data_IF_608409110057
#
_entry.id   IF_608409110057
#
_cell.length_a   1.000
_cell.length_b   1.000
_cell.length_c   1.000
_cell.angle_alpha   90.00
_cell.angle_beta   90.00
_cell.angle_gamma   90.00
#
_symmetry.space_group_name_H-M   'P 1'
#
loop_
_entity.id
_entity.type
_entity.pdbx_description
1 polymer ?
#
# COMPACT_ATOMS: atom_id res chain seq x y z
N UNK A 1 -54.39 -46.98 43.15
CA UNK A 1 -55.40 -46.59 41.75
C UNK A 1 -54.66 -46.40 40.59
N UNK A 2 -54.62 -47.34 39.30
CA UNK A 2 -53.66 -47.25 38.28
C UNK A 2 -54.01 -46.35 37.58
N UNK A 3 -53.73 -45.62 36.87
CA UNK A 3 -53.57 -45.00 35.00
C UNK A 3 -52.33 -45.52 34.74
N UNK A 4 -51.53 -46.19 33.53
CA UNK A 4 -50.74 -46.15 33.12
C UNK A 4 -51.27 -44.68 31.65
N UNK A 5 -50.34 -44.19 30.69
CA UNK A 5 -50.65 -43.84 29.58
C UNK A 5 -48.77 -43.89 28.78
N UNK A 6 -48.86 -44.83 28.29
CA UNK A 6 -47.57 -44.57 27.30
C UNK A 6 -47.79 -43.75 26.25
N UNK A 7 -47.06 -42.74 25.95
CA UNK A 7 -46.76 -42.16 24.40
C UNK A 7 -45.71 -42.12 24.00
N UNK A 8 -45.40 -42.59 23.09
CA UNK A 8 -43.86 -43.05 21.95
C UNK A 8 -43.08 -41.86 22.03
N UNK A 9 -41.73 -41.25 21.52
CA UNK A 9 -41.27 -40.13 21.46
C UNK A 9 -40.73 -40.15 20.03
N UNK A 10 -41.33 -39.42 19.00
CA UNK A 10 -40.93 -39.40 17.81
C UNK A 10 -39.34 -38.43 17.26
N UNK A 11 -39.32 -39.42 17.05
CA UNK A 11 -37.64 -38.60 16.20
C UNK A 11 -37.71 -37.94 15.37
N UNK A 12 -37.56 -36.49 15.51
CA UNK A 12 -37.46 -35.19 14.59
C UNK A 12 -35.82 -35.35 14.46
N UNK A 13 -35.51 -35.35 13.08
CA UNK A 13 -33.98 -35.46 13.04
C UNK A 13 -34.26 -34.13 12.05
N UNK A 14 -33.36 -33.09 13.43
CA UNK A 14 -32.93 -31.87 12.59
C UNK A 14 -31.82 -32.26 12.24
N UNK A 15 -31.72 -31.72 10.88
CA UNK A 15 -30.90 -31.59 10.13
C UNK A 15 -30.25 -29.83 10.52
N UNK A 16 -29.37 -30.03 11.31
CA UNK A 16 -28.57 -28.59 11.26
C UNK A 16 -27.28 -28.29 9.92
N UNK A 17 -28.17 -27.48 9.12
CA UNK A 17 -26.87 -27.06 8.36
C UNK A 17 -25.48 -26.18 9.02
N UNK A 18 -24.75 -26.60 9.47
CA UNK A 18 -23.94 -26.00 9.75
C UNK A 18 -23.44 -25.21 8.57
N UNK A 19 -23.77 -24.17 8.40
CA UNK A 19 -23.11 -23.06 7.16
C UNK A 19 -21.62 -22.55 7.65
N UNK A 20 -20.95 -23.24 7.54
CA UNK A 20 -19.10 -23.00 7.63
C UNK A 20 -19.09 -21.32 7.07
N UNK A 21 -19.63 -20.27 7.50
CA UNK A 21 -19.13 -19.41 7.31
C UNK A 21 -17.38 -19.17 6.91
N UNK A 22 -17.00 -19.52 5.76
CA UNK A 22 -15.55 -19.20 5.55
C UNK A 22 -15.47 -17.57 5.39
N UNK A 23 -15.11 -17.16 6.71
CA UNK A 23 -14.25 -15.84 6.31
C UNK A 23 -13.12 -16.22 6.37
N UNK A 24 -13.14 -16.09 4.69
CA UNK A 24 -11.81 -16.16 4.20
C UNK A 24 -10.92 -14.40 4.79
N UNK A 25 -10.34 -14.61 6.05
CA UNK A 25 -9.13 -13.52 6.14
C UNK A 25 -8.97 -13.15 4.22
N UNK A 26 -9.31 -11.36 4.09
CA UNK A 26 -9.15 -10.81 3.27
C UNK A 26 -7.49 -11.04 3.34
N UNK A 27 -6.97 -11.47 2.35
CA UNK A 27 -5.34 -11.07 2.53
C UNK A 27 -5.00 -9.86 2.56
N UNK A 28 -3.80 -9.73 3.36
CA UNK A 28 -3.56 -8.13 3.66
C UNK A 28 -3.16 -7.63 2.40
N UNK A 29 -3.81 -6.87 2.23
CA UNK A 29 -3.67 -6.02 0.92
C UNK A 29 -1.95 -5.05 0.91
N UNK A 30 -1.11 -5.48 1.14
CA UNK A 30 0.34 -4.61 1.42
C UNK A 30 0.52 -4.34 0.01
N UNK A 31 0.49 -2.99 0.40
CA UNK A 31 1.63 -2.50 -1.24
C UNK A 31 2.79 -2.94 -1.12
N UNK A 32 3.75 -2.29 -2.28
CA UNK A 32 5.00 -2.80 -1.69
C UNK A 32 5.50 -2.79 0.07
N UNK A 33 5.85 -4.15 0.32
CA UNK A 33 6.50 -4.61 1.48
C UNK A 33 7.06 -3.27 2.28
N UNK A 34 7.40 -3.00 3.55
CA UNK A 34 8.33 -2.51 4.54
C UNK A 34 9.47 -2.19 3.60
N UNK A 35 10.50 -3.08 3.40
CA UNK A 35 11.72 -2.70 2.43
C UNK A 35 11.50 -1.78 1.76
N UNK A 36 10.55 -1.88 0.65
CA UNK A 36 10.81 -1.32 -0.78
C UNK A 36 10.46 0.32 -0.69
N UNK A 37 8.89 0.30 0.03
CA UNK A 37 8.56 1.82 1.10
C UNK A 37 10.17 2.49 1.32
N UNK A 38 10.35 1.52 2.21
CA UNK A 38 11.23 2.27 2.99
C UNK A 38 12.89 2.84 2.24
N UNK A 39 12.83 1.57 1.10
CA UNK A 39 13.91 1.91 0.22
C UNK A 39 13.46 3.21 -1.14
N UNK A 40 13.19 3.50 -1.75
CA UNK A 40 12.25 4.59 -1.82
C UNK A 40 12.01 6.12 -1.29
N UNK A 41 11.51 5.78 -0.03
CA UNK A 41 11.63 6.96 0.85
C UNK A 41 13.88 7.48 1.13
N UNK A 42 14.58 6.29 1.05
CA UNK A 42 15.60 6.36 1.45
C UNK A 42 16.19 7.09 0.37
N UNK A 43 15.79 7.16 -1.15
CA UNK A 43 16.86 7.89 -1.86
C UNK A 43 15.79 9.06 -2.38
N UNK A 44 14.30 9.31 -1.71
CA UNK A 44 13.53 10.80 -1.63
C UNK A 44 14.94 11.65 -1.05
N UNK A 45 14.85 11.15 0.26
CA UNK A 45 16.03 11.99 1.72
C UNK A 45 17.28 12.04 1.07
N UNK A 46 17.82 11.16 0.24
CA UNK A 46 19.18 11.91 -0.08
C UNK A 46 19.13 12.66 -1.22
N UNK A 47 17.99 12.60 -1.72
CA UNK A 47 18.15 14.01 -2.94
C UNK A 47 17.34 15.23 -2.04
N UNK A 48 16.76 15.22 -1.39
CA UNK A 48 16.20 16.33 -0.12
C UNK A 48 17.69 16.90 -0.12
N UNK A 49 18.32 15.80 0.87
CA UNK A 49 20.03 16.34 1.61
C UNK A 49 20.39 17.09 0.15
N UNK A 50 20.80 16.27 -0.42
CA UNK A 50 21.49 17.42 -1.76
C UNK A 50 21.04 18.21 -2.13
N UNK A 51 19.67 18.62 -2.45
CA UNK A 51 19.21 19.52 -3.55
C UNK A 51 18.44 20.80 -2.76
N UNK A 52 18.45 20.39 -1.37
CA UNK A 52 17.49 21.65 -0.16
C UNK A 52 17.96 20.54 1.48
N UNK A 53 19.20 20.85 1.85
CA UNK A 53 20.10 20.62 3.23
C UNK A 53 19.38 21.06 4.11
N UNK A 54 18.18 22.35 4.47
CA UNK A 54 18.02 23.02 5.37
C UNK A 54 16.38 22.69 5.61
N UNK A 55 15.95 21.64 4.51
CA UNK A 55 14.67 20.92 4.82
C UNK A 55 14.98 19.62 5.30
N UNK A 56 15.71 19.27 5.05
CA UNK A 56 15.91 17.63 5.80
C UNK A 56 16.04 18.14 7.43
N UNK A 57 16.53 19.31 7.51
CA UNK A 57 16.90 20.03 9.42
C UNK A 57 15.59 19.99 9.75
N UNK A 58 14.36 20.38 8.79
CA UNK A 58 13.04 21.28 9.13
C UNK A 58 11.83 20.11 9.33
N UNK A 59 12.51 18.79 8.56
CA UNK A 59 12.01 17.35 8.38
C UNK A 59 11.97 16.34 10.16
N UNK A 60 13.17 16.45 11.01
CA UNK A 60 13.38 16.32 12.32
C UNK A 60 12.25 16.93 12.89
N UNK A 61 11.76 18.09 13.25
CA UNK A 61 10.66 19.12 13.81
C UNK A 61 9.72 18.41 13.43
N UNK A 62 8.77 17.94 11.99
CA UNK A 62 8.05 17.59 11.65
C UNK A 62 7.94 16.21 12.17
N UNK A 63 8.47 15.36 11.51
CA UNK A 63 8.71 13.95 12.57
C UNK A 63 8.09 13.86 14.07
N UNK A 64 8.74 14.52 14.36
CA UNK A 64 8.43 14.99 16.65
C UNK A 64 6.85 15.31 16.72
N UNK A 65 6.28 15.90 15.74
CA UNK A 65 4.95 16.54 15.87
C UNK A 65 4.00 15.40 15.35
N UNK A 66 4.53 13.92 14.75
CA UNK A 66 4.01 12.86 14.62
C UNK A 66 2.83 12.48 15.15
N UNK A 67 1.22 12.43 14.94
CA UNK A 67 -0.06 12.02 16.21
C UNK A 67 0.70 10.25 16.29
N UNK A 68 1.14 9.67 15.52
CA UNK A 68 1.65 8.28 16.16
C UNK A 68 3.08 8.17 16.21
N UNK A 69 3.43 8.76 17.25
CA UNK A 69 5.03 9.01 17.65
C UNK A 69 5.99 8.07 18.14
N UNK A 70 5.35 6.97 18.46
CA UNK A 70 5.71 5.70 18.91
C UNK A 70 6.68 5.02 18.18
N UNK A 71 6.93 4.47 16.55
CA UNK A 71 7.27 4.02 15.52
C UNK A 71 8.51 4.80 15.01
N UNK A 72 8.33 6.04 15.20
CA UNK A 72 9.12 6.86 14.73
C UNK A 72 9.88 7.28 15.74
N UNK A 73 10.01 7.55 17.43
CA UNK A 73 11.08 7.44 18.34
C UNK A 73 11.97 6.03 18.10
N UNK A 74 11.16 5.29 18.11
CA UNK A 74 12.16 3.63 18.01
C UNK A 74 12.61 3.57 16.73
N UNK A 75 12.96 4.25 15.38
CA UNK A 75 13.33 3.96 14.48
C UNK A 75 14.99 5.27 14.68
N UNK A 76 14.04 6.48 15.17
CA UNK A 76 15.40 7.71 15.47
C UNK A 76 16.00 7.20 16.35
N UNK A 77 15.71 6.25 17.31
CA UNK A 77 16.85 5.80 18.72
C UNK A 77 17.67 7.04 19.33
N UNK A 78 19.06 7.09 19.07
CA UNK A 78 19.52 8.07 20.68
C UNK A 78 19.96 9.08 19.05
N UNK A 79 19.64 9.22 18.02
CA UNK A 79 20.22 10.13 17.18
C UNK A 79 19.47 11.16 17.17
N UNK A 80 20.16 12.41 16.75
CA UNK A 80 19.92 13.75 16.61
C UNK A 80 19.90 14.40 15.28
N UNK A 81 18.74 15.30 15.34
CA UNK A 81 19.57 16.45 13.55
C UNK A 81 19.01 15.75 12.37
N UNK A 82 19.83 15.46 11.52
CA UNK A 82 19.58 14.99 10.04
C UNK A 82 19.40 13.85 10.14
N UNK A 83 20.56 13.36 11.24
CA UNK A 83 20.41 11.37 10.77
C UNK A 83 18.70 11.04 11.89
N UNK A 84 18.39 11.65 12.78
CA UNK A 84 17.32 11.08 13.23
C UNK A 84 15.85 12.08 12.50
N UNK A 85 15.95 12.47 11.66
CA UNK A 85 14.97 12.99 10.12
C UNK A 85 14.89 12.32 9.37
N UNK A 86 16.13 11.96 9.01
CA UNK A 86 16.57 10.41 7.78
C UNK A 86 15.89 9.17 8.54
N UNK A 87 15.84 9.01 9.90
CA UNK A 87 15.38 7.42 9.75
C UNK A 87 13.78 7.51 10.08
N UNK A 88 13.26 8.92 10.82
CA UNK A 88 11.72 9.23 10.67
C UNK A 88 11.34 9.51 9.38
N UNK A 89 12.06 9.87 8.27
CA UNK A 89 10.92 10.12 7.35
C UNK A 89 11.42 8.34 6.47
N UNK A 90 12.18 7.62 6.54
CA UNK A 90 12.30 6.00 6.12
C UNK A 90 11.46 5.23 6.70
N UNK A 91 10.70 5.63 8.10
CA UNK A 91 10.11 4.84 8.72
C UNK A 91 8.84 5.47 8.43
N UNK A 92 8.81 6.42 8.42
CA UNK A 92 7.41 7.55 7.30
C UNK A 92 6.73 6.92 6.60
N UNK A 93 7.25 6.22 5.56
CA UNK A 93 6.68 5.42 4.07
C UNK A 93 6.30 4.25 4.15
N UNK A 94 6.66 3.62 5.37
CA UNK A 94 5.90 2.18 5.47
C UNK A 94 4.63 2.26 6.93
N UNK A 95 5.19 3.19 7.50
CA UNK A 95 3.96 3.66 8.40
C UNK A 95 2.57 3.33 7.93
N UNK A 96 2.01 3.53 6.74
CA UNK A 96 0.76 3.22 6.79
C UNK A 96 0.30 1.86 6.60
N UNK A 97 1.51 0.87 6.41
CA UNK A 97 1.12 -0.17 6.77
C UNK A 97 0.65 -1.07 7.73
N UNK A 98 1.62 -0.10 8.35
CA UNK A 98 1.75 -0.83 9.88
C UNK A 98 0.70 0.05 11.04
N UNK A 99 -0.28 1.17 10.29
CA UNK A 99 -1.59 1.19 11.30
C UNK A 99 -2.36 0.60 10.78
N UNK A 100 -2.83 -0.79 10.19
CA UNK A 100 -3.79 -1.35 9.93
C UNK A 100 -4.57 -2.02 11.34
N UNK A 101 -5.78 -1.47 11.78
CA UNK A 101 -6.75 -1.75 12.70
C UNK A 101 -6.73 -0.75 13.52
N UNK A 102 -5.66 -0.16 13.50
CA UNK A 102 -5.93 1.78 14.22
C UNK A 102 -6.84 2.50 13.88
N UNK A 103 -6.92 3.85 14.90
CA UNK A 103 -7.86 4.81 14.12
C UNK A 103 -6.59 6.04 12.97
N UNK A 104 -5.77 5.56 12.59
CA UNK A 104 -4.95 6.03 11.30
C UNK A 104 -5.45 4.94 10.41
N UNK A 105 -5.60 3.87 10.09
CA UNK A 105 -6.60 2.88 9.43
C UNK A 105 -7.08 3.94 8.03
N UNK A 106 -6.58 3.46 6.73
CA UNK A 106 -7.31 4.05 5.81
C UNK A 106 -6.89 2.87 4.46
N UNK A 107 -7.75 1.58 4.39
CA UNK A 107 -7.55 0.47 3.61
C UNK A 107 -7.92 1.07 2.08
N UNK A 108 -8.50 1.89 1.65
CA UNK A 108 -9.08 2.64 0.55
C UNK A 108 -8.16 3.44 0.22
N UNK A 109 -7.26 3.47 0.63
CA UNK A 109 -5.78 4.74 0.07
C UNK A 109 -4.99 3.77 -0.61
N UNK A 110 -4.95 3.03 -0.20
CA UNK A 110 -3.66 2.01 -0.98
C UNK A 110 -3.33 1.71 -2.44
N UNK A 111 -4.57 1.99 -2.97
CA UNK A 111 -4.74 1.59 -4.30
C UNK A 111 -5.34 2.41 -5.53
N UNK A 112 -5.76 2.48 -6.47
CA UNK A 112 -6.08 3.03 -7.71
C UNK A 112 -6.54 2.58 -8.86
N UNK A 113 -7.26 1.15 -8.53
CA UNK A 113 -7.25 -0.04 -9.45
C UNK A 113 -8.83 0.30 -10.96
N UNK A 114 -7.84 0.28 -11.94
CA UNK A 114 -8.62 0.54 -13.00
C UNK A 114 -9.38 -0.84 -13.43
N UNK A 115 -9.75 -1.08 -14.41
CA UNK A 115 -10.53 -2.66 -14.73
C UNK A 115 -9.70 -3.15 -16.44
N UNK A 116 -8.68 -4.39 -16.13
CA UNK A 116 -8.58 -4.80 -17.19
C UNK A 116 -8.91 -5.94 -18.12
N UNK A 117 -9.42 -5.58 -19.24
CA UNK A 117 -10.19 -7.03 -19.25
C UNK A 117 -9.50 -7.67 -20.08
N UNK A 118 -9.74 -8.85 -19.84
CA UNK A 118 -8.83 -9.89 -20.58
C UNK A 118 -9.89 -10.40 -21.82
N UNK A 119 -9.44 -10.92 -22.83
CA UNK A 119 -9.68 -11.46 -24.30
C UNK A 119 -10.95 -12.34 -24.33
N UNK A 120 -10.56 -13.25 -23.53
CA UNK A 120 -11.38 -14.14 -22.87
C UNK A 120 -12.72 -13.91 -21.62
N UNK A 121 -12.94 -12.98 -21.37
CA UNK A 121 -13.75 -12.42 -20.33
C UNK A 121 -14.96 -12.55 -20.85
N UNK A 122 -15.55 -13.60 -19.95
CA UNK A 122 -17.13 -13.35 -20.58
C UNK A 122 -17.99 -12.25 -20.20
N UNK A 123 -19.46 -12.13 -21.12
CA UNK A 123 -20.40 -11.10 -21.04
C UNK A 123 -20.56 -10.62 -19.84
N UNK A 124 -20.39 -11.46 -18.48
CA UNK A 124 -20.70 -10.24 -17.21
C UNK A 124 -19.67 -9.90 -16.49
N UNK A 125 -18.46 -10.61 -17.18
CA UNK A 125 -16.92 -9.91 -16.23
C UNK A 125 -16.99 -8.77 -17.30
N UNK A 126 -17.29 -8.68 -18.94
CA UNK A 126 -17.44 -7.27 -19.45
C UNK A 126 -17.90 -6.40 -18.82
N UNK A 127 -19.15 -6.35 -18.66
CA UNK A 127 -20.33 -5.47 -17.75
C UNK A 127 -20.09 -5.28 -16.51
N UNK A 128 -19.09 -5.99 -15.94
CA UNK A 128 -18.62 -5.59 -13.96
C UNK A 128 -17.50 -4.70 -14.42
N UNK A 129 -16.44 -4.88 -15.21
CA UNK A 129 -15.55 -3.69 -15.74
C UNK A 129 -15.62 -2.51 -16.42
N UNK A 130 -17.02 -2.95 -17.59
CA UNK A 130 -17.46 -1.48 -17.82
C UNK A 130 -18.40 -0.73 -16.86
N UNK A 131 -18.68 -0.83 -15.74
CA UNK A 131 -19.61 -0.66 -14.90
C UNK A 131 -18.19 0.62 -14.01
N UNK A 132 -17.28 0.17 -13.98
CA UNK A 132 -16.23 0.92 -13.17
C UNK A 132 -15.08 1.73 -14.19
N UNK A 133 -15.48 1.72 -15.59
CA UNK A 133 -15.08 2.78 -16.98
C UNK A 133 -15.02 4.00 -15.94
N UNK A 134 -13.85 4.33 -15.75
CA UNK A 134 -13.30 6.05 -16.16
C UNK A 134 -13.11 6.27 -14.62
N UNK A 135 -13.51 5.01 -13.44
CA UNK A 135 -13.24 5.25 -12.28
C UNK A 135 -12.24 3.62 -11.57
N UNK A 136 -11.67 4.53 -11.18
CA UNK A 136 -10.66 3.22 -10.21
C UNK A 136 -11.33 2.62 -9.01
N UNK A 137 -11.23 1.42 -8.51
CA UNK A 137 -11.74 0.93 -7.16
C UNK A 137 -10.39 1.22 -6.22
N UNK A 138 -10.57 1.95 -5.13
CA UNK A 138 -9.67 2.60 -3.70
C UNK A 138 -9.92 4.14 -4.53
N UNK A 139 -9.12 4.58 -3.34
CA UNK A 139 -8.99 5.89 -3.32
C UNK A 139 -7.56 6.60 -3.28
N UNK A 140 -6.41 6.02 -3.74
CA UNK A 140 -5.07 6.39 -3.27
C UNK A 140 -4.90 7.89 -4.41
N UNK A 141 -5.70 8.26 -5.25
CA UNK A 141 -5.37 9.37 -6.40
C UNK A 141 -5.64 10.87 -5.60
N UNK A 142 -7.00 10.44 -4.86
CA UNK A 142 -7.90 11.49 -3.88
C UNK A 142 -7.27 11.63 -2.22
N UNK A 143 -6.89 10.81 -2.28
CA UNK A 143 -5.72 10.59 -0.98
C UNK A 143 -4.52 11.46 -0.98
N UNK A 144 -3.75 11.05 -1.81
CA UNK A 144 -2.84 11.97 -2.72
C UNK A 144 -3.05 13.23 -2.63
N UNK A 145 -3.97 13.84 -3.88
CA UNK A 145 -4.51 15.33 -3.32
C UNK A 145 -4.11 15.54 -2.42
N UNK A 146 -5.03 14.88 -1.78
CA UNK A 146 -5.91 15.93 -0.35
C UNK A 146 -4.56 15.96 0.54
N UNK A 147 -3.50 14.66 0.73
CA UNK A 147 -2.51 14.87 1.42
C UNK A 147 -1.19 15.93 0.94
N UNK A 148 -1.45 15.95 -0.21
CA UNK A 148 -0.21 17.06 -0.46
C UNK A 148 -0.88 18.36 -0.61
N UNK A 149 -2.42 18.78 -0.56
CA UNK A 149 -2.68 19.47 -0.16
C UNK A 149 -2.09 19.87 1.68
N UNK A 150 -2.22 19.30 2.33
CA UNK A 150 -2.17 19.84 3.44
C UNK A 150 -0.95 20.05 3.50
N UNK A 151 0.31 19.30 3.17
CA UNK A 151 1.52 19.49 3.02
C UNK A 151 2.00 20.92 2.73
N UNK A 152 0.98 21.54 1.60
CA UNK A 152 1.43 22.98 0.95
C UNK A 152 0.99 24.06 2.05
N UNK A 153 -0.26 23.75 2.59
CA UNK A 153 -1.09 24.97 3.58
C UNK A 153 -0.20 25.30 4.57
N UNK A 154 -0.29 26.58 4.74
CA UNK A 154 -0.58 26.96 6.20
C UNK A 154 -1.19 26.54 7.21
N UNK A 155 -2.33 26.14 7.24
CA UNK A 155 -3.23 26.04 8.09
C UNK A 155 -3.44 24.91 8.47
N UNK A 156 -2.15 24.22 8.14
CA UNK A 156 -1.90 22.59 8.41
C UNK A 156 -1.24 22.42 9.59
N UNK A 157 -1.76 22.08 10.48
CA UNK A 157 -0.80 22.18 11.71
C UNK A 157 0.14 20.98 12.02
N UNK A 158 1.44 21.22 12.83
CA UNK A 158 2.42 20.16 12.29
C UNK A 158 2.29 18.66 12.12
N UNK A 159 0.95 18.20 13.37
CA UNK A 159 1.02 17.49 13.19
C UNK A 159 0.47 16.41 12.04
N UNK A 160 -0.75 17.28 11.81
CA UNK A 160 -1.66 16.82 10.57
C UNK A 160 -0.68 16.70 9.38
N UNK A 161 0.48 17.61 9.36
CA UNK A 161 1.31 17.72 8.18
C UNK A 161 2.41 16.74 8.06
N UNK A 162 2.74 16.04 9.73
CA UNK A 162 3.26 15.01 9.95
C UNK A 162 2.94 13.90 8.75
N UNK A 163 1.42 13.66 9.32
CA UNK A 163 0.76 12.64 8.75
C UNK A 163 0.86 12.41 7.48
N UNK A 164 0.47 13.40 7.14
CA UNK A 164 -0.05 13.92 5.55
C UNK A 164 1.33 13.29 4.63
N UNK A 165 2.57 13.58 5.30
CA UNK A 165 3.86 13.54 4.87
C UNK A 165 4.01 11.70 4.47
N UNK A 166 3.55 11.28 5.60
CA UNK A 166 3.95 9.62 5.65
C UNK A 166 2.71 8.74 4.79
N UNK A 167 1.67 9.55 4.72
CA UNK A 167 0.67 9.26 3.51
C UNK A 167 1.11 9.24 2.02
N UNK A 168 1.51 10.55 1.89
CA UNK A 168 2.45 11.05 0.68
C UNK A 168 3.33 9.49 0.38
N UNK A 169 4.42 9.24 1.01
CA UNK A 169 5.43 8.65 0.93
C UNK A 169 5.14 7.39 0.54
N UNK A 170 4.17 6.85 1.16
CA UNK A 170 3.78 5.78 1.06
C UNK A 170 2.62 5.53 -0.20
N UNK A 171 2.00 6.32 -0.41
CA UNK A 171 0.97 6.32 -1.29
C UNK A 171 2.05 6.65 -2.75
N UNK A 172 2.63 7.12 -2.78
CA UNK A 172 3.50 7.77 -4.05
C UNK A 172 4.26 5.70 -4.20
N UNK A 173 4.75 5.07 -3.24
CA UNK A 173 5.36 3.77 -4.11
C UNK A 173 3.66 2.96 -4.36
N UNK A 174 3.07 2.99 -3.52
CA UNK A 174 1.78 2.14 -3.96
C UNK A 174 1.45 2.18 -5.28
N UNK A 175 1.05 3.63 -6.03
CA UNK A 175 0.91 4.30 -7.31
C UNK A 175 1.85 3.38 -8.66
N UNK A 176 2.71 3.27 -7.90
CA UNK A 176 4.04 2.79 -8.86
C UNK A 176 3.79 1.25 -8.66
N UNK A 177 3.23 0.54 -8.01
CA UNK A 177 3.37 -0.98 -8.25
C UNK A 177 1.44 -1.50 -8.85
N UNK A 178 2.04 -1.80 -10.19
CA UNK A 178 1.07 -2.43 -11.32
C UNK A 178 -0.34 -2.83 -10.33
N UNK A 179 -0.18 -3.38 -9.62
CA UNK A 179 -1.30 -4.61 -8.99
C UNK A 179 -2.36 -3.85 -8.18
N UNK A 180 -1.81 -2.09 -7.71
CA UNK A 180 -2.40 -1.40 -6.68
C UNK A 180 -3.25 -0.25 -7.96
N UNK A 181 -2.99 -0.55 -9.26
CA UNK A 181 -3.53 0.32 -9.49
C UNK A 181 -4.44 -0.45 -11.42
N UNK A 182 -3.87 -1.84 -11.14
CA UNK A 182 -5.24 -3.03 -11.88
C UNK A 182 -5.61 -3.91 -11.07
N UNK A 183 -6.85 -4.08 -12.22
CA UNK A 183 -7.69 -5.08 -11.47
C UNK A 183 -7.98 -5.95 -12.82
N UNK A 184 -7.82 -7.58 -13.00
CA UNK A 184 -8.09 -8.31 -13.72
C UNK A 184 -9.42 -8.82 -13.94
N UNK A 185 -10.32 -8.32 -15.01
CA UNK A 185 -11.42 -9.26 -15.41
C UNK A 185 -11.18 -10.13 -16.27
N UNK A 186 -11.66 -11.54 -16.37
CA UNK A 186 -11.43 -12.79 -17.09
C UNK A 186 -12.86 -13.92 -16.69
N UNK A 187 -12.44 -15.34 -17.80
CA UNK A 187 -13.25 -15.68 -17.68
C UNK A 187 -13.11 -16.79 -15.68
N UNK A 188 -11.76 -16.52 -15.52
CA UNK A 188 -11.18 -16.93 -14.21
C UNK A 188 -11.65 -16.09 -12.66
N UNK A 189 -11.31 -14.75 -13.23
CA UNK A 189 -12.34 -13.77 -12.53
C UNK A 189 -13.22 -12.61 -12.44
N UNK A 190 -14.27 -13.31 -12.70
CA UNK A 190 -15.45 -12.50 -13.39
C UNK A 190 -16.14 -11.46 -12.59
N UNK A 191 -15.53 -11.31 -11.45
CA UNK A 191 -15.98 -9.87 -10.30
C UNK A 191 -14.34 -9.51 -10.43
N UNK A 192 -13.37 -9.23 -10.90
CA UNK A 192 -12.01 -8.61 -11.07
C UNK A 192 -11.35 -9.42 -9.68
N UNK A 193 -9.68 -9.99 -10.18
CA UNK A 193 -8.99 -10.97 -9.46
C UNK A 193 -8.40 -10.00 -8.54
N UNK A 194 -9.14 -9.01 -8.04
CA UNK A 194 -8.70 -8.76 -6.44
C UNK A 194 -7.14 -8.01 -6.49
N UNK A 195 -6.87 -7.39 -7.38
CA UNK A 195 -5.90 -6.83 -7.29
C UNK A 195 -4.33 -8.00 -7.58
N UNK A 196 -4.72 -8.97 -8.40
CA UNK A 196 -3.85 -9.96 -7.65
C UNK A 196 -3.86 -10.97 -7.07
N UNK A 197 -4.79 -10.57 -5.88
CA UNK A 197 -4.76 -11.56 -4.38
C UNK A 197 -5.15 -13.05 -4.45
N UNK A 198 -6.38 -12.96 -5.41
CA UNK A 198 -6.89 -14.22 -6.04
C UNK A 198 -6.17 -15.13 -7.01
N UNK A 199 -4.99 -14.55 -7.64
CA UNK A 199 -4.49 -14.86 -8.23
C UNK A 199 -2.93 -15.51 -7.66
N UNK A 200 -2.81 -17.09 -7.35
CA UNK A 200 -1.56 -17.55 -7.11
C UNK A 200 -0.35 -18.05 -8.33
N UNK A 201 0.69 -17.58 -7.68
CA UNK A 201 1.77 -18.00 -8.94
C UNK A 201 2.48 -18.65 -7.79
N UNK A 202 3.92 -19.52 -8.07
CA UNK A 202 5.02 -19.73 -7.53
C UNK A 202 6.21 -19.27 -6.73
N UNK A 203 6.49 -19.15 -5.82
CA UNK A 203 7.56 -18.19 -5.25
C UNK A 203 8.30 -18.31 -5.97
N UNK A 204 9.41 -17.62 -6.91
CA UNK A 204 10.36 -18.26 -7.30
C UNK A 204 12.00 -18.60 -6.76
N UNK A 205 12.06 -18.35 -5.28
CA UNK A 205 12.49 -18.39 -4.05
C UNK A 205 12.17 -19.51 -3.43
N UNK A 206 11.05 -19.58 -2.77
CA UNK A 206 10.68 -20.80 -1.51
C UNK A 206 9.77 -22.01 -2.23
N UNK A 207 9.60 -21.57 -3.83
CA UNK A 207 9.01 -22.44 -4.55
C UNK A 207 7.57 -23.47 -3.99
N UNK A 208 6.64 -22.43 -3.09
CA UNK A 208 5.53 -22.40 -2.51
C UNK A 208 4.59 -21.74 -3.19
N UNK A 209 3.40 -22.12 -3.72
CA UNK A 209 1.94 -21.12 -4.18
C UNK A 209 2.23 -19.44 -2.82
N UNK A 210 1.82 -18.32 -3.72
CA UNK A 210 1.78 -17.20 -3.15
C UNK A 210 0.58 -16.26 -3.87
N UNK A 211 0.84 -15.65 -3.22
CA UNK A 211 -0.50 -14.37 -4.23
C UNK A 211 0.29 -13.63 -5.00
N UNK A 212 -0.15 -13.47 -6.66
CA UNK A 212 0.77 -12.33 -7.35
C UNK A 212 1.07 -11.53 -6.82
N UNK A 213 0.25 -10.36 -6.22
CA UNK A 213 -0.09 -9.66 -5.99
C UNK A 213 1.70 -9.48 -4.39
N UNK A 214 1.19 -10.63 -3.74
CA UNK A 214 2.48 -10.74 -2.59
C UNK A 214 3.77 -10.84 -3.25
N UNK A 215 4.21 -11.63 -4.47
CA UNK A 215 4.82 -11.27 -4.73
C UNK A 215 5.74 -10.53 -5.43
N UNK A 216 5.02 -9.46 -6.23
CA UNK A 216 5.01 -8.17 -6.63
C UNK A 216 5.99 -7.21 -5.70
N UNK A 217 4.62 -7.34 -4.59
CA UNK A 217 5.23 -6.43 -3.25
C UNK A 217 6.67 -6.87 -2.22
N UNK A 218 6.77 -8.19 -2.45
CA UNK A 218 8.14 -8.80 -1.81
C UNK A 218 9.01 -9.27 -2.91
N UNK A 219 8.86 -9.00 -4.20
CA UNK A 219 10.45 -9.52 -4.89
C UNK A 219 11.48 -8.45 -5.12
N UNK A 220 11.57 -7.26 -4.36
CA UNK A 220 12.39 -6.41 -4.90
C UNK A 220 13.47 -6.43 -3.45
N UNK A 221 12.85 -6.76 -2.08
CA UNK A 221 14.29 -6.25 -0.99
C UNK A 221 13.59 -7.02 0.43
N UNK A 222 13.99 -7.61 1.31
CA UNK A 222 13.54 -8.47 2.06
C UNK A 222 13.78 -8.01 3.57
N UNK A 223 14.82 -7.30 3.89
CA UNK A 223 14.94 -6.10 5.07
C UNK A 223 14.78 -5.05 4.98
N UNK A 224 14.68 -4.71 6.30
CA UNK A 224 13.77 -3.59 6.87
C UNK A 224 15.04 -3.13 7.88
N UNK A 225 16.40 -3.45 8.14
CA UNK A 225 17.17 -3.12 8.72
C UNK A 225 17.87 -1.61 7.73
N UNK A 226 17.98 -0.48 8.50
CA UNK A 226 18.32 0.64 7.82
C UNK A 226 19.67 0.61 6.72
N UNK A 227 20.57 -0.03 7.09
CA UNK A 227 21.68 -0.21 6.43
C UNK A 227 21.51 -1.01 5.67
N UNK A 228 20.52 -1.78 5.32
CA UNK A 228 20.37 -2.99 3.96
C UNK A 228 19.19 -1.88 3.58
N UNK A 229 18.42 -1.31 3.75
CA UNK A 229 17.84 -0.15 3.19
C UNK A 229 18.32 1.16 2.74
N UNK A 230 19.17 1.50 3.27
CA UNK A 230 19.99 2.58 2.42
C UNK A 230 21.10 2.10 1.56
N UNK A 231 21.69 0.59 2.02
CA UNK A 231 22.42 0.16 0.36
C UNK A 231 21.61 -0.09 -0.12
N UNK A 232 20.68 -0.52 -0.52
CA UNK A 232 19.99 -0.51 -1.84
C UNK A 232 19.07 0.53 -1.91
N UNK A 233 19.58 1.57 -1.41
CA UNK A 233 19.24 3.02 -2.15
C UNK A 233 20.26 3.31 -3.10
N UNK A 234 21.53 3.42 -2.15
CA UNK A 234 22.43 3.83 -2.98
C UNK A 234 22.92 3.02 -4.37
N UNK A 235 22.62 1.46 -4.32
CA UNK A 235 22.98 0.47 -5.38
C UNK A 235 21.98 1.20 -6.58
N UNK A 236 20.35 1.50 -6.62
CA UNK A 236 19.73 1.80 -7.22
C UNK A 236 19.83 3.01 -7.72
N UNK A 237 20.36 4.18 -7.17
CA UNK A 237 20.99 5.52 -7.68
C UNK A 237 22.12 5.01 -8.65
N UNK A 238 23.49 4.64 -8.12
CA UNK A 238 24.62 4.10 -9.04
C UNK A 238 23.71 3.58 -10.66
N UNK A 239 22.99 2.73 -10.81
CA UNK A 239 22.23 1.92 -11.68
C UNK A 239 21.74 3.03 -12.59
N UNK A 240 20.72 3.66 -11.86
CA UNK A 240 19.88 4.17 -12.37
C UNK A 240 19.84 5.64 -11.84
N UNK A 241 21.17 6.21 -12.23
CA UNK A 241 21.12 8.04 -11.72
C UNK A 241 19.91 8.43 -12.17
N UNK A 242 19.47 9.62 -12.05
CA UNK A 242 18.81 10.75 -11.99
C UNK A 242 18.85 11.74 -13.52
N UNK A 243 20.29 11.39 -14.06
CA UNK A 243 20.53 12.12 -15.53
C UNK A 243 20.28 10.74 -16.44
N UNK A 244 20.07 9.96 -16.34
CA UNK A 244 19.22 9.04 -17.07
C UNK A 244 17.87 8.91 -17.65
N UNK A 245 17.44 9.72 -17.19
CA UNK A 245 15.78 10.14 -16.92
C UNK A 245 15.32 11.33 -17.29
N UNK A 246 15.89 11.93 -18.46
CA UNK A 246 15.73 13.09 -18.97
C UNK A 246 14.30 13.65 -18.87
N UNK A 247 13.33 13.01 -18.64
CA UNK A 247 11.77 12.87 -18.37
C UNK A 247 11.44 13.46 -17.03
N UNK A 248 12.25 13.30 -16.25
CA UNK A 248 11.63 13.98 -14.91
C UNK A 248 12.56 15.23 -14.16
N UNK A 249 13.09 15.82 -15.63
CA UNK A 249 13.40 17.67 -16.12
C UNK A 249 11.87 17.89 -15.74
N UNK A 250 10.66 17.37 -16.42
CA UNK A 250 9.51 17.71 -16.60
C UNK A 250 8.59 17.81 -15.56
N UNK A 251 8.91 16.82 -14.37
CA UNK A 251 8.47 16.89 -13.28
C UNK A 251 8.00 17.66 -12.06
N UNK A 252 8.47 19.40 -12.62
CA UNK A 252 8.98 20.55 -11.93
C UNK A 252 7.10 20.86 -11.68
N UNK A 253 6.70 20.35 -10.43
CA UNK A 253 5.14 20.88 -9.59
C UNK A 253 4.74 19.47 -9.11
N UNK A 254 3.76 19.87 -8.35
CA UNK A 254 2.74 19.20 -7.68
C UNK A 254 2.18 18.30 -8.79
N UNK A 255 2.34 16.61 -8.83
CA UNK A 255 2.31 15.70 -10.05
C UNK A 255 0.79 15.38 -10.09
N UNK A 256 0.51 15.50 -11.34
CA UNK A 256 -0.77 14.58 -11.68
C UNK A 256 -0.57 12.82 -11.68
N UNK A 257 -1.13 12.92 -10.38
CA UNK A 257 -1.11 11.88 -9.31
C UNK A 257 -1.71 10.62 -10.25
N UNK A 258 -2.98 11.27 -11.14
CA UNK A 258 -3.84 9.83 -11.43
C UNK A 258 -2.78 9.66 -13.16
N UNK A 259 -1.88 10.70 -13.46
CA UNK A 259 -0.94 10.59 -14.92
C UNK A 259 0.14 9.55 -14.23
N UNK A 260 0.39 9.30 -13.31
CA UNK A 260 1.41 8.65 -12.79
C UNK A 260 1.43 7.07 -11.98
N UNK A 261 0.33 7.20 -11.99
CA UNK A 261 -0.63 5.79 -11.68
C UNK A 261 -0.96 5.06 -12.89
N UNK A 262 -1.48 5.78 -13.78
CA UNK A 262 -1.56 5.25 -15.25
C UNK A 262 -0.23 5.01 -15.84
N UNK A 263 0.61 5.08 -15.66
CA UNK A 263 2.02 4.80 -16.04
C UNK A 263 2.64 3.32 -15.55
N UNK A 264 1.96 3.08 -14.11
CA UNK A 264 1.69 2.04 -14.11
C UNK A 264 0.94 0.82 -14.78
N UNK A 265 -0.09 1.37 -14.78
CA UNK A 265 -1.14 0.46 -15.31
C UNK A 265 -1.06 -0.10 -16.81
N UNK A 266 -0.33 1.31 -17.46
CA UNK A 266 -0.71 0.73 -19.14
C UNK A 266 0.74 0.23 -19.56
#
# INVERSE_FOLDING_TARGET
MKYHRNTTPVHGALCGFMAWALLGSAADLQAWDHPAHMTTAAIAFSEIERAKPELAEKLDLLFMAHPDASPFWVAAGDTRGKERAKRMFIEGARWADDTKGSVFDRPTWHTARWAIVAKDAPPEAKAAAEARKGRPAGQAIEALVMNYAMLASPETNASERASALSWVLHMMGDIHQPLHVSDQFSKKFPSGNAAGTQEYVMDPVEKKPMPLHLLWDSNIYRSTELEAVEGNARELLRKYPRSAFPELKALEGPGDFEKWARESYD
#
